data_IF_733606635869
#
_entry.id   IF_733606635869
#
_cell.length_a   1.000
_cell.length_b   1.000
_cell.length_c   1.000
_cell.angle_alpha   90.00
_cell.angle_beta   90.00
_cell.angle_gamma   90.00
#
_symmetry.space_group_name_H-M   'P 1'
#
loop_
_entity.id
_entity.type
_entity.pdbx_description
1 polymer ?
#
# COMPACT_ATOMS: atom_id res chain seq x y z
N UNK A 1 16.05 13.14 -4.16
CA UNK A 1 16.03 13.21 -2.75
C UNK A 1 14.99 13.75 -2.01
N UNK A 2 13.78 12.55 -1.42
CA UNK A 2 12.87 13.36 -0.78
C UNK A 2 12.86 13.95 0.16
N UNK A 3 12.01 15.00 -0.16
CA UNK A 3 11.65 16.03 1.06
C UNK A 3 11.46 15.54 2.30
N UNK A 4 11.75 16.35 3.77
CA UNK A 4 10.55 15.46 5.26
C UNK A 4 9.11 15.68 4.96
N UNK A 5 8.61 16.13 4.06
CA UNK A 5 7.19 16.84 3.99
C UNK A 5 7.03 15.03 3.62
N UNK A 6 7.36 14.83 1.95
CA UNK A 6 7.29 13.87 1.47
C UNK A 6 7.47 12.55 1.65
N UNK A 7 7.99 12.55 2.67
CA UNK A 7 8.37 11.32 3.25
C UNK A 7 6.92 10.89 4.58
N UNK A 8 7.02 12.06 5.00
CA UNK A 8 5.84 12.44 6.05
C UNK A 8 4.78 11.41 5.14
N UNK A 9 3.89 12.48 4.11
CA UNK A 9 3.14 11.80 3.18
C UNK A 9 2.87 10.32 3.00
N UNK A 10 4.28 9.66 2.80
CA UNK A 10 4.72 8.60 2.21
C UNK A 10 4.50 7.54 3.82
N UNK A 11 4.87 7.99 4.83
CA UNK A 11 4.42 7.11 6.04
C UNK A 11 2.84 7.11 5.99
N UNK A 12 1.92 8.17 6.27
CA UNK A 12 0.95 7.97 6.22
C UNK A 12 0.12 7.15 5.35
N UNK A 13 0.96 7.40 3.72
CA UNK A 13 -0.28 5.99 3.31
C UNK A 13 0.52 4.64 3.38
N UNK A 14 1.46 4.26 3.90
CA UNK A 14 2.30 3.30 4.23
C UNK A 14 1.44 2.47 5.52
N UNK A 15 0.85 3.66 6.40
CA UNK A 15 0.18 3.29 7.88
C UNK A 15 -1.35 2.88 7.44
N UNK A 16 -1.73 3.59 6.28
CA UNK A 16 -3.24 3.50 5.37
C UNK A 16 -2.89 2.23 5.20
N UNK A 17 -2.12 1.64 4.29
CA UNK A 17 -2.08 0.06 3.63
C UNK A 17 -1.96 -0.76 4.50
N UNK A 18 -0.84 -0.82 5.35
CA UNK A 18 -0.50 -1.65 6.07
C UNK A 18 -1.77 -2.11 6.59
N UNK A 19 -2.76 -0.85 7.60
CA UNK A 19 -4.32 -1.60 8.17
C UNK A 19 -4.87 -2.14 7.11
N UNK A 20 -5.09 -2.08 5.74
CA UNK A 20 -5.74 -2.42 4.82
C UNK A 20 -5.19 -4.03 5.08
N UNK A 21 -3.81 -4.56 4.79
CA UNK A 21 -3.29 -5.63 4.94
C UNK A 21 -3.65 -6.31 6.13
N UNK A 22 -3.95 -5.56 7.27
CA UNK A 22 -3.94 -6.47 8.51
C UNK A 22 -3.30 -6.33 9.35
N UNK A 23 -2.30 -5.49 9.14
CA UNK A 23 -1.13 -5.10 10.51
C UNK A 23 -1.67 -4.49 10.99
N UNK A 24 -1.43 -4.69 12.54
CA UNK A 24 -1.10 -3.75 13.89
C UNK A 24 -0.14 -2.50 13.60
N UNK A 25 -0.94 -1.48 13.52
CA UNK A 25 -0.47 -0.24 13.66
C UNK A 25 -0.22 0.42 14.14
N UNK A 26 -0.92 0.40 15.54
CA UNK A 26 -0.99 1.44 16.58
C UNK A 26 0.00 2.07 17.12
N UNK A 27 0.92 1.41 17.63
CA UNK A 27 2.44 1.41 18.25
C UNK A 27 3.08 2.28 17.15
N UNK A 28 3.25 2.63 15.69
CA UNK A 28 3.75 3.23 15.31
C UNK A 28 3.02 4.94 14.93
N UNK A 29 1.88 4.46 14.46
CA UNK A 29 0.74 5.98 14.87
C UNK A 29 1.14 6.43 15.71
N UNK A 30 1.11 5.81 17.12
CA UNK A 30 1.55 6.66 18.01
C UNK A 30 3.05 7.26 18.80
N UNK A 31 3.78 6.73 17.83
CA UNK A 31 4.97 6.90 17.57
C UNK A 31 5.41 7.89 16.84
N UNK A 32 4.51 8.71 15.87
CA UNK A 32 4.39 9.11 14.67
C UNK A 32 3.81 10.72 15.24
N UNK A 33 2.41 9.86 15.81
CA UNK A 33 1.92 11.64 16.45
C UNK A 33 2.73 11.88 17.74
N UNK A 34 3.23 11.38 18.40
CA UNK A 34 4.26 11.93 19.49
C UNK A 34 5.67 12.56 18.91
N UNK A 35 6.14 12.28 17.69
CA UNK A 35 7.10 12.88 17.43
C UNK A 35 7.01 14.27 16.23
N UNK A 36 5.83 14.08 16.43
CA UNK A 36 4.92 15.92 15.45
C UNK A 36 4.57 16.14 16.51
N UNK A 37 4.59 15.86 17.71
CA UNK A 37 4.20 16.94 18.70
C UNK A 37 5.76 17.76 19.33
N UNK A 38 6.64 17.47 18.67
CA UNK A 38 8.28 17.94 19.27
C UNK A 38 8.04 19.05 18.48
N UNK A 39 8.40 20.04 19.15
CA UNK A 39 9.38 21.54 18.38
C UNK A 39 10.38 21.43 17.80
N UNK A 40 10.74 20.02 17.73
CA UNK A 40 12.07 19.87 16.88
C UNK A 40 11.64 18.81 15.20
N UNK A 41 10.41 18.62 15.12
CA UNK A 41 10.06 18.25 14.45
C UNK A 41 10.65 16.41 14.34
N UNK A 42 10.29 15.72 13.58
CA UNK A 42 10.68 14.63 12.58
C UNK A 42 12.52 14.86 11.73
N UNK A 43 13.15 13.93 12.36
CA UNK A 43 14.62 14.16 11.35
C UNK A 43 14.20 13.07 10.30
N UNK A 44 15.34 12.94 9.26
CA UNK A 44 14.71 12.52 8.32
C UNK A 44 15.65 10.84 8.50
N UNK A 45 16.38 10.47 9.72
CA UNK A 45 16.76 9.15 10.00
C UNK A 45 15.43 8.57 11.05
N UNK A 46 14.96 9.65 11.67
CA UNK A 46 13.48 8.92 12.58
C UNK A 46 12.36 8.80 11.29
N UNK A 47 12.09 9.11 10.57
CA UNK A 47 11.03 9.05 9.03
C UNK A 47 11.59 7.41 8.36
N UNK A 48 12.84 7.79 8.11
CA UNK A 48 13.31 6.54 7.85
C UNK A 48 13.16 5.43 8.46
N UNK A 49 13.65 5.09 9.86
CA UNK A 49 13.78 4.09 10.87
C UNK A 49 11.95 3.76 10.88
N UNK A 50 10.93 4.66 10.86
CA UNK A 50 9.64 4.70 10.86
C UNK A 50 9.06 3.67 9.66
N UNK A 51 9.62 4.21 8.47
CA UNK A 51 9.01 3.19 7.27
C UNK A 51 10.03 2.00 6.85
N UNK A 52 11.34 1.71 7.79
CA UNK A 52 11.66 0.43 7.78
C UNK A 52 11.16 -0.68 9.08
N UNK A 53 10.07 0.28 9.94
CA UNK A 53 9.08 -0.66 11.15
C UNK A 53 7.67 -0.93 10.58
N UNK A 54 7.28 -0.47 9.51
CA UNK A 54 6.29 -0.50 8.86
C UNK A 54 6.19 -1.34 7.92
N UNK A 55 7.33 -1.67 6.67
CA UNK A 55 8.02 -2.51 6.07
C UNK A 55 8.13 -3.95 6.97
N UNK A 56 8.64 -4.24 8.18
CA UNK A 56 8.83 -5.23 8.83
C UNK A 56 7.56 -5.40 8.94
N UNK A 57 6.31 -4.76 9.30
CA UNK A 57 4.97 -5.73 9.89
C UNK A 57 4.56 -6.43 9.02
N UNK A 58 3.93 -7.05 9.67
CA UNK A 58 3.29 -8.97 8.97
C UNK A 58 1.72 -8.87 9.50
N UNK A 59 0.98 -8.82 8.51
CA UNK A 59 -0.78 -9.83 8.89
C UNK A 59 -0.82 -10.15 9.88
N UNK A 60 -2.35 -10.03 10.62
CA UNK A 60 -2.80 -10.89 11.65
C UNK A 60 -2.75 -11.84 11.17
N UNK A 61 -2.59 -13.48 11.73
CA UNK A 61 -2.84 -14.54 11.93
C UNK A 61 -4.21 -15.19 11.10
N UNK A 62 -5.29 -14.04 11.93
CA UNK A 62 -6.58 -14.06 11.49
C UNK A 62 -7.03 -13.39 10.23
N UNK A 63 -6.23 -12.59 9.27
CA UNK A 63 -6.43 -11.87 8.44
C UNK A 63 -6.60 -12.32 7.00
N UNK A 64 -7.84 -12.53 6.53
CA UNK A 64 -8.18 -13.56 5.44
C UNK A 64 -7.60 -13.48 4.30
N UNK A 65 -6.96 -12.72 4.22
CA UNK A 65 -6.02 -12.54 2.30
C UNK A 65 -4.78 -13.48 2.40
N UNK A 66 -4.48 -13.65 1.70
CA UNK A 66 -3.17 -14.21 1.45
C UNK A 66 -2.26 -13.01 0.58
N UNK A 67 -1.14 -12.91 0.30
CA UNK A 67 -0.54 -11.83 -1.30
C UNK A 67 0.30 -12.79 -1.67
N UNK A 68 0.33 -13.46 -2.73
CA UNK A 68 0.92 -14.01 -3.45
C UNK A 68 2.31 -13.67 -4.29
N UNK A 69 3.10 -14.08 -4.27
CA UNK A 69 4.32 -13.46 -5.06
C UNK A 69 4.58 -13.57 -6.55
N UNK A 70 4.38 -15.42 -6.39
CA UNK A 70 4.57 -15.54 -7.86
C UNK A 70 3.62 -16.22 -8.24
N UNK A 71 3.80 -16.48 -9.88
CA UNK A 71 2.51 -16.61 -10.81
C UNK A 71 2.09 -17.75 -10.51
N UNK A 72 2.71 -18.78 -9.66
CA UNK A 72 1.74 -20.19 -9.59
C UNK A 72 0.77 -19.61 -8.24
N UNK A 73 1.78 -19.08 -7.40
CA UNK A 73 0.73 -18.63 -6.14
C UNK A 73 -0.58 -17.57 -6.47
N UNK A 74 -0.51 -17.01 -7.33
CA UNK A 74 -1.47 -16.51 -7.58
C UNK A 74 -1.95 -16.74 -8.40
N UNK A 75 -2.06 -17.80 -9.26
CA UNK A 75 -2.99 -18.86 -10.04
C UNK A 75 -3.88 -19.48 -9.14
N UNK A 76 -3.20 -20.28 -8.13
CA UNK A 76 -4.02 -21.20 -6.89
C UNK A 76 -4.82 -20.48 -6.12
N UNK A 77 -4.21 -19.14 -5.63
CA UNK A 77 -5.46 -18.47 -5.01
C UNK A 77 -6.27 -17.47 -5.42
N UNK A 78 -6.05 -17.30 -6.95
CA UNK A 78 -7.08 -16.72 -7.75
C UNK A 78 -8.29 -17.51 -8.04
N UNK A 79 -9.37 -16.38 -7.41
CA UNK A 79 -11.23 -17.34 -7.55
C UNK A 79 -11.21 -17.82 -8.95
N UNK A 80 -12.29 -19.09 -9.06
CA UNK A 80 -12.91 -19.15 -10.29
C UNK A 80 -13.52 -18.13 -10.81
N UNK A 81 -13.82 -17.81 -11.70
CA UNK A 81 -14.39 -17.02 -12.74
C UNK A 81 -13.84 -16.47 -14.55
N UNK A 82 -15.13 -15.96 -14.95
CA UNK A 82 -14.80 -15.68 -16.68
C UNK A 82 -13.11 -14.85 -16.66
N UNK A 83 -12.09 -15.87 -17.21
CA UNK A 83 -10.56 -15.41 -18.12
C UNK A 83 -10.93 -14.62 -19.51
N UNK A 84 -11.77 -14.59 -20.26
CA UNK A 84 -12.10 -13.71 -21.27
C UNK A 84 -13.53 -12.95 -21.12
N UNK A 85 -13.78 -11.60 -20.80
CA UNK A 85 -14.82 -10.94 -21.47
C UNK A 85 -15.20 -10.70 -22.97
N UNK A 86 -15.94 -10.96 -23.20
CA UNK A 86 -16.64 -10.30 -24.48
C UNK A 86 -16.35 -8.41 -24.56
N UNK A 87 -15.56 -8.31 -25.52
CA UNK A 87 -15.14 -6.77 -25.47
C UNK A 87 -16.01 -6.15 -27.05
N UNK A 88 -17.25 -5.25 -26.40
CA UNK A 88 -17.84 -5.07 -27.21
C UNK A 88 -17.95 -3.88 -27.93
N UNK A 89 -16.35 -3.49 -28.09
CA UNK A 89 -16.11 -2.26 -29.00
C UNK A 89 -14.90 -2.45 -30.16
N UNK A 90 -15.79 -1.38 -31.02
CA UNK A 90 -14.74 -1.29 -31.92
C UNK A 90 -13.31 -1.31 -31.81
N UNK A 91 -12.72 -1.31 -32.45
CA UNK A 91 -10.99 -0.53 -32.55
C UNK A 91 -10.49 0.73 -32.11
N UNK A 92 -11.78 1.95 -32.57
CA UNK A 92 -11.76 3.19 -32.51
C UNK A 92 -12.69 3.68 -31.50
N UNK A 93 -13.85 2.96 -31.08
CA UNK A 93 -13.99 3.40 -30.02
C UNK A 93 -13.43 2.94 -28.07
N UNK A 94 -12.15 1.69 -28.51
CA UNK A 94 -11.59 1.54 -27.67
C UNK A 94 -9.77 2.20 -27.23
N UNK A 95 -9.62 2.83 -28.71
CA UNK A 95 -8.57 3.70 -28.75
C UNK A 95 -9.28 5.36 -28.64
N UNK A 96 -10.22 5.66 -28.41
CA UNK A 96 -11.06 7.03 -27.93
C UNK A 96 -10.60 6.93 -26.70
N UNK A 97 -11.60 5.65 -25.66
CA UNK A 97 -11.38 5.82 -24.36
C UNK A 97 -10.09 5.25 -23.53
N UNK A 98 -9.07 5.03 -24.03
CA UNK A 98 -7.52 5.01 -23.92
C UNK A 98 -7.04 6.03 -24.08
N UNK A 99 -7.18 6.79 -24.92
CA UNK A 99 -6.64 8.28 -24.64
C UNK A 99 -7.86 9.46 -23.67
N UNK A 100 -8.58 8.73 -23.49
CA UNK A 100 -9.55 9.63 -22.19
C UNK A 100 -10.31 10.78 -22.44
N UNK A 101 -10.39 10.54 -24.17
CA UNK A 101 -11.80 11.58 -25.26
C UNK A 101 -13.18 11.29 -24.61
#
# INVERSE_FOLDING_TARGET
>A
MKTSKELLDLIRGEIVQRREEGCNVEAIEECVERALRRSDGLRGVELYTILCDLESLQPAESFPYVEPSTLDEIRAKRPDGPRRMELNLTGAQMLDRIHGA
#
